data_IF_258350208523
#
_entry.id   IF_258350208523
#
_cell.length_a   1.000
_cell.length_b   1.000
_cell.length_c   1.000
_cell.angle_alpha   90.00
_cell.angle_beta   90.00
_cell.angle_gamma   90.00
#
_symmetry.space_group_name_H-M   'P 1'
#
loop_
_entity.id
_entity.type
_entity.pdbx_description
1 polymer ?
#
# COMPACT_ATOMS: atom_id res chain seq x y z
N UNK A 1 13.90 -3.23 -21.75
CA UNK A 1 13.45 -3.75 -21.17
C UNK A 1 14.14 -3.13 -20.08
N UNK A 2 13.07 -2.13 -19.03
CA UNK A 2 13.15 -0.97 -18.09
C UNK A 2 13.79 -1.92 -17.30
N UNK A 3 15.31 -1.16 -16.07
CA UNK A 3 15.34 -2.32 -14.68
C UNK A 3 15.07 -1.53 -14.01
N UNK A 4 13.80 -1.83 -13.85
CA UNK A 4 13.18 -0.98 -12.43
C UNK A 4 12.41 -1.96 -11.59
N UNK A 5 13.06 -1.97 -10.22
CA UNK A 5 12.48 -2.68 -9.53
C UNK A 5 11.16 -2.27 -9.30
N UNK A 6 9.84 -3.73 -9.19
CA UNK A 6 8.54 -3.52 -8.89
C UNK A 6 7.80 -4.24 -7.72
N UNK A 7 7.06 -3.84 -7.29
CA UNK A 7 6.08 -4.05 -6.58
C UNK A 7 4.98 -4.03 -6.56
N UNK A 8 3.81 -5.31 -6.58
CA UNK A 8 2.32 -5.34 -6.23
C UNK A 8 2.02 -6.07 -4.86
N UNK A 9 1.24 -5.16 -4.14
CA UNK A 9 0.83 -4.92 -2.49
C UNK A 9 -0.12 -4.33 -2.74
N UNK A 10 -1.15 -5.03 -1.59
CA UNK A 10 -2.68 -4.55 -1.39
C UNK A 10 -3.02 -5.19 -0.55
N UNK A 11 -4.61 -4.81 -0.15
CA UNK A 11 -5.39 -5.57 0.94
C UNK A 11 -5.63 -6.78 0.60
N UNK A 12 -6.26 -6.82 1.71
CA UNK A 12 -6.95 -8.65 1.23
C UNK A 12 -8.29 -8.03 0.74
N UNK A 13 -8.60 -8.72 -0.47
CA UNK A 13 -10.53 -8.54 -0.79
C UNK A 13 -10.39 -10.17 -1.32
N UNK A 14 -11.77 -10.11 -1.50
CA UNK A 14 -12.79 -11.13 -1.59
C UNK A 14 -13.73 -10.97 -3.00
N UNK A 15 -13.64 -12.14 -3.56
CA UNK A 15 -14.91 -12.42 -4.87
C UNK A 15 -14.08 -11.20 -5.43
N UNK A 16 -12.63 -11.14 -6.19
CA UNK A 16 -12.41 -10.39 -7.02
C UNK A 16 -13.00 -10.49 -8.58
N UNK A 17 -13.74 -9.78 -9.31
CA UNK A 17 -14.79 -9.48 -10.50
C UNK A 17 -15.69 -10.56 -10.25
N UNK A 18 -16.45 -10.71 -8.84
CA UNK A 18 -17.17 -11.38 -8.38
C UNK A 18 -19.14 -10.37 -8.50
N UNK A 19 -19.98 -10.77 -8.23
CA UNK A 19 -20.91 -10.02 -7.82
C UNK A 19 -20.74 -9.13 -6.32
N UNK A 20 -20.51 -9.96 -5.27
CA UNK A 20 -20.09 -9.61 -4.29
C UNK A 20 -18.57 -9.25 -3.72
N UNK A 21 -17.86 -8.37 -4.65
CA UNK A 21 -16.67 -7.87 -4.27
C UNK A 21 -16.27 -7.15 -3.46
N UNK A 22 -15.59 -7.57 -2.44
CA UNK A 22 -15.44 -6.72 -1.76
C UNK A 22 -14.35 -6.63 -0.79
N UNK A 23 -13.00 -5.90 0.26
CA UNK A 23 -12.60 -5.46 0.85
C UNK A 23 -12.51 -5.35 2.09
N UNK A 24 -11.52 -5.76 3.11
CA UNK A 24 -11.32 -5.83 4.49
C UNK A 24 -10.92 -4.31 4.48
N UNK A 25 -11.58 -3.13 5.32
CA UNK A 25 -11.16 -2.67 5.64
C UNK A 25 -10.21 -2.54 6.62
N UNK A 26 -10.35 -3.12 7.79
CA UNK A 26 -9.35 -2.90 8.20
C UNK A 26 -7.70 -3.19 7.54
N UNK A 27 -8.24 -4.31 6.78
CA UNK A 27 -6.54 -4.41 6.06
C UNK A 27 -5.82 -3.20 5.33
N UNK A 28 -7.44 -2.44 4.54
CA UNK A 28 -6.78 -0.91 4.05
C UNK A 28 -6.32 -0.14 4.86
N UNK A 29 -6.39 -0.23 5.68
CA UNK A 29 -5.66 0.91 6.96
C UNK A 29 -4.70 0.02 7.13
N UNK A 30 -4.40 -0.77 7.43
CA UNK A 30 -2.70 -1.57 8.11
C UNK A 30 -2.15 -1.28 6.50
N UNK A 31 -2.37 -1.43 5.35
CA UNK A 31 -1.90 -1.48 3.98
C UNK A 31 -1.14 -0.24 3.66
N UNK A 32 -2.48 0.91 4.26
CA UNK A 32 -2.28 2.34 3.91
C UNK A 32 -1.22 2.89 4.81
N UNK A 33 -1.08 2.09 6.45
CA UNK A 33 0.48 2.37 7.32
C UNK A 33 1.24 2.12 6.64
N UNK A 34 1.64 0.96 5.86
CA UNK A 34 2.45 0.10 5.35
C UNK A 34 3.23 0.46 3.82
N UNK A 35 2.28 1.22 3.17
CA UNK A 35 3.01 2.28 2.00
C UNK A 35 3.24 3.41 2.33
N UNK A 36 2.76 3.83 3.42
CA UNK A 36 3.61 5.26 4.42
C UNK A 36 4.72 5.18 4.62
N UNK A 37 5.37 4.16 5.25
CA UNK A 37 6.16 4.08 6.22
C UNK A 37 7.41 3.15 5.20
N UNK A 38 6.74 2.57 4.15
CA UNK A 38 7.32 2.17 3.08
C UNK A 38 8.45 3.47 2.51
N UNK A 39 7.38 4.17 1.78
CA UNK A 39 7.91 5.89 1.00
C UNK A 39 8.58 6.38 2.14
N UNK A 40 8.25 6.77 3.64
CA UNK A 40 8.57 7.33 4.36
C UNK A 40 10.81 6.51 4.47
N UNK A 41 10.96 5.43 4.54
CA UNK A 41 12.01 4.59 4.95
C UNK A 41 12.66 4.54 3.50
N UNK A 42 11.77 4.35 2.09
CA UNK A 42 13.08 4.36 1.42
C UNK A 42 13.25 5.94 0.19
N UNK A 43 12.61 6.84 0.47
CA UNK A 43 12.71 7.99 0.02
C UNK A 43 13.38 8.87 1.21
N UNK A 44 13.23 8.86 2.60
CA UNK A 44 13.86 9.59 3.20
C UNK A 44 12.49 10.51 3.61
N UNK A 45 12.61 11.54 4.75
CA UNK A 45 11.84 12.58 4.81
C UNK A 45 12.47 13.54 5.52
N UNK A 46 11.72 14.94 5.06
CA UNK A 46 12.08 16.19 5.12
C UNK A 46 11.95 16.24 6.92
N UNK A 47 12.90 17.16 7.79
CA UNK A 47 12.55 17.48 9.17
C UNK A 47 11.13 18.27 9.32
N UNK A 48 10.38 17.91 10.30
CA UNK A 48 9.47 18.38 10.68
C UNK A 48 9.52 19.82 11.11
N UNK A 49 8.80 20.56 10.07
CA UNK A 49 9.07 22.21 10.72
C UNK A 49 8.96 22.47 12.15
N UNK A 50 9.10 23.31 13.05
CA UNK A 50 8.67 23.52 14.32
C UNK A 50 7.21 24.27 14.48
#
# INVERSE_FOLDING_TARGET
MTRIPCLTYGPLAENIHGFDERVRISSIRRITGAIALFIAEWCGLEPVAP
#
